data_IF_277194756106
#
_entry.id   IF_277194756106
#
_cell.length_a   1.000
_cell.length_b   1.000
_cell.length_c   1.000
_cell.angle_alpha   90.00
_cell.angle_beta   90.00
_cell.angle_gamma   90.00
#
_symmetry.space_group_name_H-M   'P 1'
#
loop_
_entity.id
_entity.type
_entity.pdbx_description
1 polymer ?
#
# COMPACT_ATOMS: atom_id res chain seq x y z
N UNK A 1 -51.46 2.44 -15.64
CA UNK A 1 -50.74 3.79 -14.94
C UNK A 1 -49.67 2.62 -14.50
N UNK A 2 -49.00 2.59 -14.89
CA UNK A 2 -47.17 1.63 -15.11
C UNK A 2 -46.40 2.98 -14.55
N UNK A 3 -46.34 4.07 -13.78
CA UNK A 3 -45.02 4.65 -13.51
C UNK A 3 -43.62 4.19 -13.26
N UNK A 4 -43.19 4.04 -14.30
CA UNK A 4 -41.09 3.71 -13.55
C UNK A 4 -41.10 4.60 -12.61
N UNK A 5 -40.92 3.58 -11.87
CA UNK A 5 -39.64 4.41 -10.62
C UNK A 5 -38.91 3.90 -11.03
N UNK A 6 -37.79 4.89 -11.72
CA UNK A 6 -36.51 4.99 -12.00
C UNK A 6 -35.73 4.91 -10.11
N UNK A 7 -35.56 4.15 -10.21
CA UNK A 7 -34.55 4.23 -8.60
C UNK A 7 -33.65 4.96 -9.05
N UNK A 8 -34.15 6.39 -8.29
CA UNK A 8 -32.87 7.31 -8.76
C UNK A 8 -32.16 6.55 -7.90
N UNK A 9 -30.84 6.11 -8.25
CA UNK A 9 -29.92 5.62 -7.26
C UNK A 9 -29.48 6.72 -6.49
N UNK A 10 -29.84 7.29 -5.29
CA UNK A 10 -29.12 7.98 -4.30
C UNK A 10 -28.35 6.92 -3.79
N UNK A 11 -26.84 6.86 -4.21
CA UNK A 11 -25.69 6.53 -3.36
C UNK A 11 -25.78 6.99 -2.59
N UNK A 12 -25.79 6.13 -1.24
CA UNK A 12 -25.67 6.67 -0.12
C UNK A 12 -24.71 7.79 0.24
N UNK A 13 -24.66 8.95 -0.20
CA UNK A 13 -23.55 10.14 0.33
C UNK A 13 -22.86 9.59 1.56
N UNK A 14 -21.62 9.53 0.91
CA UNK A 14 -20.81 9.32 1.92
C UNK A 14 -19.60 10.33 1.75
N UNK A 15 -19.26 10.82 2.51
CA UNK A 15 -18.14 12.10 2.34
C UNK A 15 -16.48 11.13 2.45
N UNK A 16 -16.54 9.83 2.21
CA UNK A 16 -15.18 9.21 2.27
C UNK A 16 -15.46 8.12 0.82
N UNK A 17 -16.14 7.74 -0.30
CA UNK A 17 -16.69 6.93 -0.90
C UNK A 17 -15.68 7.11 -2.13
N UNK A 18 -15.18 8.38 -2.38
CA UNK A 18 -14.22 8.54 -3.15
C UNK A 18 -14.99 8.85 -4.85
N UNK A 19 -16.30 8.94 -4.91
CA UNK A 19 -16.94 9.60 -5.61
C UNK A 19 -17.79 11.12 -5.46
N UNK A 20 -17.63 11.55 -6.30
CA UNK A 20 -18.50 13.31 -6.22
C UNK A 20 -19.91 12.77 -6.50
N UNK A 21 -20.98 12.69 -4.86
CA UNK A 21 -21.92 12.24 -5.29
C UNK A 21 -22.92 13.16 -3.92
N UNK A 22 -24.34 13.16 -4.00
CA UNK A 22 -24.84 13.50 -2.33
C UNK A 22 -25.01 15.03 -2.54
N UNK A 23 -24.43 15.66 -3.29
CA UNK A 23 -24.47 17.03 -3.45
C UNK A 23 -23.14 17.52 -2.92
N UNK A 24 -22.07 17.20 -3.37
CA UNK A 24 -20.74 17.48 -2.54
C UNK A 24 -20.12 17.93 -3.73
N UNK A 25 -19.11 19.41 -3.47
CA UNK A 25 -18.58 20.46 -4.27
C UNK A 25 -16.63 19.94 -4.58
N UNK A 26 -16.43 19.03 -4.08
CA UNK A 26 -15.69 18.44 -4.72
C UNK A 26 -15.83 16.96 -4.38
N UNK A 27 -14.94 15.57 -4.61
CA UNK A 27 -14.87 14.22 -4.77
C UNK A 27 -14.79 14.25 -3.10
N UNK A 28 -15.56 13.82 -2.22
CA UNK A 28 -15.69 13.20 -0.59
C UNK A 28 -15.80 14.80 0.32
N UNK A 29 -15.66 15.83 -0.22
CA UNK A 29 -15.70 17.17 0.58
C UNK A 29 -16.61 18.83 0.05
N UNK A 30 -16.99 19.48 0.84
CA UNK A 30 -17.92 20.69 0.78
C UNK A 30 -19.20 19.93 0.45
N UNK A 31 -20.35 20.91 0.59
CA UNK A 31 -21.87 21.07 0.47
C UNK A 31 -22.20 20.37 1.51
N UNK A 32 -22.37 19.00 1.65
CA UNK A 32 -23.62 17.92 3.08
C UNK A 32 -21.94 17.83 3.99
N UNK A 33 -21.02 17.81 3.41
CA UNK A 33 -19.87 17.52 4.20
C UNK A 33 -19.01 18.33 4.60
N UNK A 34 -18.28 17.98 6.14
CA UNK A 34 -17.66 19.07 7.01
C UNK A 34 -16.73 19.43 6.89
N UNK A 35 -15.82 18.55 5.85
CA UNK A 35 -14.38 18.74 5.82
C UNK A 35 -14.70 19.35 4.42
N UNK A 36 -13.52 20.65 4.23
CA UNK A 36 -13.77 21.21 3.18
C UNK A 36 -12.85 21.15 2.02
N UNK A 37 -12.99 21.07 1.17
CA UNK A 37 -11.93 20.85 0.04
C UNK A 37 -10.46 21.68 -0.30
N UNK A 38 -9.51 21.08 -0.89
CA UNK A 38 -7.80 22.08 -1.16
C UNK A 38 -8.73 23.66 -1.66
N UNK A 39 -7.79 24.83 -1.09
CA UNK A 39 -7.48 25.51 -1.37
C UNK A 39 -8.60 26.47 -0.72
N UNK A 40 -9.94 26.29 0.42
CA UNK A 40 -11.07 27.13 1.25
C UNK A 40 -9.99 27.21 2.12
N UNK A 41 -10.53 28.33 3.04
CA UNK A 41 -10.10 28.54 4.36
C UNK A 41 -10.30 27.46 5.12
N UNK A 42 -9.36 27.70 6.40
CA UNK A 42 -9.70 27.03 7.56
C UNK A 42 -8.64 27.40 8.48
N UNK A 43 -9.27 27.09 9.88
CA UNK A 43 -8.55 26.95 11.12
C UNK A 43 -7.63 26.22 11.41
N UNK A 44 -7.95 24.76 11.54
CA UNK A 44 -7.58 23.92 11.87
C UNK A 44 -7.19 22.18 10.76
N UNK A 45 -6.61 21.52 11.05
CA UNK A 45 -6.05 20.55 10.22
C UNK A 45 -7.68 19.64 9.59
N UNK A 46 -8.24 19.69 10.99
CA UNK A 46 -9.85 18.75 11.02
C UNK A 46 -10.81 19.30 9.84
N UNK A 47 -10.62 20.69 9.67
CA UNK A 47 -11.54 21.67 9.04
C UNK A 47 -11.56 20.80 7.40
N UNK A 48 -10.13 20.25 6.76
CA UNK A 48 -9.44 20.01 6.02
C UNK A 48 -9.90 18.87 5.25
N UNK A 49 -10.50 18.17 4.09
CA UNK A 49 -10.28 16.60 3.78
C UNK A 49 -8.94 16.16 3.95
N UNK A 50 -7.97 17.36 3.20
CA UNK A 50 -6.53 16.42 3.54
C UNK A 50 -5.64 16.46 4.98
N UNK A 51 -6.63 17.51 5.83
CA UNK A 51 -6.42 16.66 6.88
C UNK A 51 -5.03 17.77 7.29
N UNK A 52 -4.91 19.09 6.50
CA UNK A 52 -3.96 19.59 6.24
C UNK A 52 -4.23 21.17 6.43
N UNK A 53 -4.64 22.20 7.16
CA UNK A 53 -4.63 23.37 7.08
C UNK A 53 -3.07 24.13 7.19
N UNK A 54 -2.84 24.77 5.84
CA UNK A 54 -1.51 25.25 5.61
C UNK A 54 -1.20 27.15 6.01
N UNK A 55 -0.26 27.14 6.53
CA UNK A 55 0.20 28.88 7.27
C UNK A 55 -0.42 29.93 6.38
N UNK A 56 -1.24 29.70 5.34
CA UNK A 56 -2.15 30.93 4.49
C UNK A 56 -3.40 30.77 4.88
N UNK A 57 -3.71 29.47 5.83
CA UNK A 57 -4.79 29.60 6.86
C UNK A 57 -6.30 28.97 5.40
N UNK A 58 -5.28 28.20 4.36
CA UNK A 58 -6.56 27.26 3.24
C UNK A 58 -5.98 25.57 3.36
N UNK A 59 -6.59 24.96 3.30
CA UNK A 59 -6.65 23.64 2.82
C UNK A 59 -5.02 23.21 2.05
N UNK A 60 -4.74 22.15 2.45
CA UNK A 60 -3.62 21.89 1.65
C UNK A 60 -3.86 20.79 0.78
N UNK A 61 -3.60 20.63 -0.87
CA UNK A 61 -3.24 20.09 -1.44
C UNK A 61 -2.46 18.83 -0.54
N UNK A 62 -3.14 16.99 -0.14
CA UNK A 62 -2.04 15.64 -0.10
C UNK A 62 -1.36 15.84 -0.58
N UNK A 63 0.18 15.39 0.32
CA UNK A 63 1.35 15.33 -0.34
C UNK A 63 2.31 13.75 0.13
N UNK A 64 2.88 13.24 -0.21
CA UNK A 64 3.44 12.50 -0.17
C UNK A 64 4.97 12.41 0.62
N UNK A 65 4.68 13.51 1.08
CA UNK A 65 5.75 13.77 2.14
C UNK A 65 5.48 14.85 3.51
N UNK A 66 3.90 15.27 3.81
CA UNK A 66 3.47 16.07 4.64
C UNK A 66 3.48 15.23 5.98
N UNK A 67 3.58 14.20 6.10
CA UNK A 67 4.38 13.18 7.31
C UNK A 67 2.62 12.65 7.91
N UNK A 68 1.60 13.04 7.14
CA UNK A 68 0.18 12.56 7.39
C UNK A 68 -0.14 11.46 6.50
N UNK A 69 -0.90 10.29 6.79
CA UNK A 69 -1.84 9.98 6.01
C UNK A 69 -2.64 9.78 5.21
N UNK A 70 -3.23 10.90 4.42
CA UNK A 70 -4.00 11.58 3.71
C UNK A 70 -4.47 10.79 1.93
N UNK A 71 -5.18 11.82 1.57
CA UNK A 71 -5.61 11.34 -0.03
C UNK A 71 -5.65 9.77 -0.41
N UNK A 72 -4.83 9.52 -1.32
CA UNK A 72 -4.52 8.33 -1.94
C UNK A 72 -3.32 6.97 -1.20
N UNK A 73 -2.51 7.40 -0.48
CA UNK A 73 -1.91 7.15 0.35
C UNK A 73 -2.48 5.48 1.06
N UNK A 74 -1.50 4.62 1.32
CA UNK A 74 -1.97 3.41 2.25
C UNK A 74 -1.17 3.04 3.30
N UNK A 75 0.40 4.40 3.45
CA UNK A 75 0.66 5.04 4.58
C UNK A 75 1.35 5.91 4.94
N UNK A 76 1.38 6.36 5.98
CA UNK A 76 1.80 7.73 6.07
C UNK A 76 3.33 8.09 4.72
N UNK A 77 2.80 9.19 3.88
CA UNK A 77 4.13 9.48 3.34
C UNK A 77 4.06 8.33 2.02
N UNK A 78 3.37 7.23 1.73
CA UNK A 78 3.77 6.03 1.07
C UNK A 78 2.45 5.06 0.27
N UNK A 79 2.94 4.36 -0.52
CA UNK A 79 2.25 3.58 -1.86
C UNK A 79 1.04 4.21 -1.87
N UNK A 80 -0.17 3.46 -2.98
CA UNK A 80 -0.75 4.04 -3.41
C UNK A 80 -0.38 5.06 -4.70
N UNK A 81 -0.82 6.52 -4.63
CA UNK A 81 -0.15 7.21 -5.34
C UNK A 81 1.09 7.44 -5.51
N UNK A 82 1.72 7.54 -4.49
CA UNK A 82 3.08 7.96 -3.88
C UNK A 82 4.09 7.30 -4.61
N UNK A 83 5.29 7.63 -4.91
CA UNK A 83 6.23 7.30 -5.65
C UNK A 83 7.18 6.20 -4.75
N UNK A 84 6.70 6.50 -3.47
CA UNK A 84 7.67 5.92 -2.09
C UNK A 84 6.51 4.71 -1.97
N UNK A 85 7.31 3.56 -1.54
CA UNK A 85 6.67 2.29 -1.31
C UNK A 85 7.31 2.34 0.21
N UNK A 86 6.00 1.58 0.75
CA UNK A 86 5.92 1.51 2.28
C UNK A 86 7.03 0.86 3.08
N UNK A 87 6.84 0.90 4.25
CA UNK A 87 7.92 -0.46 4.75
C UNK A 87 7.23 -0.56 6.24
N UNK A 88 6.93 -1.63 6.84
CA UNK A 88 6.47 -1.91 7.99
C UNK A 88 5.29 -0.71 8.26
N UNK A 89 4.11 -0.57 7.14
CA UNK A 89 3.20 0.24 7.09
C UNK A 89 1.88 -0.42 6.23
N UNK A 90 0.89 -0.04 6.23
CA UNK A 90 -0.25 -0.43 5.86
C UNK A 90 0.23 -0.40 4.37
N UNK A 91 -0.52 -1.92 3.52
CA UNK A 91 -0.84 -1.88 2.17
C UNK A 91 -2.41 -2.26 1.74
N UNK A 92 -2.34 -1.93 -0.17
CA UNK A 92 -3.69 -2.83 -0.62
C UNK A 92 -3.13 -3.96 -1.13
N UNK A 93 -1.92 -3.44 -1.96
CA UNK A 93 -1.11 -4.13 -2.92
C UNK A 93 0.64 -4.69 -2.58
N UNK A 94 1.11 -5.59 -2.89
CA UNK A 94 2.81 -5.83 -3.00
C UNK A 94 3.32 -5.15 -3.61
N UNK A 95 2.80 -4.45 -4.17
CA UNK A 95 3.66 -3.31 -5.30
C UNK A 95 4.14 -2.37 -4.49
N UNK A 96 3.10 -1.60 -3.17
CA UNK A 96 3.04 -0.64 -2.22
C UNK A 96 4.31 -0.95 -1.73
N UNK A 97 4.80 -2.03 -0.87
CA UNK A 97 5.33 -2.58 -0.63
C UNK A 97 7.13 -2.90 -0.83
N UNK A 98 8.10 -1.79 0.40
CA UNK A 98 9.18 -2.40 -0.05
C UNK A 98 9.67 -3.73 -0.51
N UNK A 99 9.24 -4.50 0.46
CA UNK A 99 9.63 -5.86 0.58
C UNK A 99 9.04 -6.62 -0.82
N UNK A 100 8.07 -6.08 -1.19
CA UNK A 100 6.83 -7.22 -1.96
C UNK A 100 5.73 -7.78 -1.33
N UNK A 101 6.09 -7.49 0.09
CA UNK A 101 4.50 -8.50 1.09
C UNK A 101 3.85 -7.76 1.56
N UNK A 102 2.87 -7.87 0.54
CA UNK A 102 1.77 -6.94 1.74
C UNK A 102 0.50 -8.35 2.83
N UNK A 103 0.82 -8.56 3.73
CA UNK A 103 0.10 -9.71 4.70
C UNK A 103 0.26 -9.20 5.60
N UNK A 104 -0.68 -10.11 6.31
CA UNK A 104 -1.07 -9.77 7.64
C UNK A 104 -1.92 -8.37 8.16
N UNK A 105 -2.87 -8.62 7.84
CA UNK A 105 -4.09 -7.52 8.15
C UNK A 105 -3.39 -6.01 7.37
N UNK A 106 -3.48 -5.67 6.79
CA UNK A 106 -2.99 -5.73 5.33
C UNK A 106 -1.48 -4.61 5.73
N UNK A 107 -0.40 -5.02 5.87
CA UNK A 107 0.93 -4.24 6.25
C UNK A 107 1.72 -4.94 5.20
N UNK A 108 3.10 -4.37 5.10
CA UNK A 108 4.19 -4.89 4.88
C UNK A 108 4.67 -5.02 5.19
N UNK A 109 5.18 -6.04 5.12
CA UNK A 109 6.22 -7.06 6.14
C UNK A 109 7.45 -6.94 5.86
N UNK A 110 8.59 -7.14 6.74
CA UNK A 110 10.34 -7.28 6.51
C UNK A 110 10.12 -8.70 5.43
N UNK A 111 11.04 -7.88 4.63
CA UNK A 111 12.01 -9.47 3.40
C UNK A 111 12.31 -10.56 4.51
N UNK A 112 12.25 -12.07 3.88
CA UNK A 112 11.95 -12.83 4.28
C UNK A 112 12.61 -14.01 3.66
N UNK A 113 13.88 -15.27 4.53
CA UNK A 113 14.27 -16.03 3.25
C UNK A 113 13.61 -16.99 3.19
N UNK A 114 11.77 -16.60 2.85
CA UNK A 114 11.04 -17.74 2.96
C UNK A 114 9.69 -17.56 2.62
N UNK A 115 9.71 -16.04 2.39
CA UNK A 115 7.82 -15.14 2.22
C UNK A 115 7.51 -15.65 0.60
N UNK A 116 8.36 -16.30 -0.15
CA UNK A 116 7.91 -16.71 -1.66
C UNK A 116 8.41 -15.37 -2.26
N UNK A 117 8.78 -14.26 -2.17
CA UNK A 117 9.30 -13.21 -3.19
C UNK A 117 10.59 -12.81 -3.52
N UNK A 118 11.12 -13.07 -4.24
CA UNK A 118 12.61 -12.36 -4.58
C UNK A 118 12.67 -10.89 -3.92
N UNK A 119 12.93 -10.80 -2.62
CA UNK A 119 13.07 -9.49 -2.63
C UNK A 119 14.59 -9.75 -1.14
N UNK A 120 14.63 -8.35 -0.68
CA UNK A 120 15.86 -8.55 0.62
C UNK A 120 17.11 -8.66 -0.04
N UNK A 121 17.31 -8.50 -1.21
CA UNK A 121 18.42 -8.64 -1.74
C UNK A 121 19.05 -10.16 -2.10
N UNK A 122 18.05 -10.93 -2.25
CA UNK A 122 18.37 -12.17 -2.71
C UNK A 122 18.63 -12.68 -4.35
N UNK A 123 19.62 -13.74 -4.37
CA UNK A 123 19.32 -13.62 -5.70
C UNK A 123 18.59 -15.11 -6.89
N UNK A 124 17.94 -15.71 -5.75
CA UNK A 124 16.67 -16.51 -6.43
C UNK A 124 15.95 -16.04 -5.50
N UNK A 125 14.00 -17.10 -5.56
CA UNK A 125 13.28 -16.18 -4.28
C UNK A 125 13.72 -17.66 -3.17
N UNK A 126 13.58 -16.39 -2.46
CA UNK A 126 14.07 -16.96 -1.11
C UNK A 126 15.58 -17.67 -0.90
N UNK A 127 16.10 -17.24 -2.02
CA UNK A 127 17.60 -18.10 -1.61
C UNK A 127 19.06 -17.51 -2.19
N UNK A 128 19.63 -17.90 -1.89
CA UNK A 128 21.22 -17.27 -2.18
C UNK A 128 20.85 -15.25 -1.40
N UNK A 129 22.62 -14.95 -1.40
CA UNK A 129 22.50 -13.44 -1.48
C UNK A 129 22.25 -13.42 0.30
N UNK A 130 21.56 -12.48 1.21
CA UNK A 130 21.60 -13.08 2.22
C UNK A 130 21.27 -13.94 3.18
N UNK A 131 20.46 -14.74 1.92
CA UNK A 131 19.65 -16.41 2.64
C UNK A 131 20.87 -17.24 2.93
N UNK A 132 20.52 -18.03 3.95
CA UNK A 132 21.67 -19.21 4.06
C UNK A 132 21.41 -20.16 3.30
N UNK A 133 20.56 -20.29 2.67
CA UNK A 133 20.04 -21.44 1.64
C UNK A 133 20.40 -21.27 0.77
N UNK A 134 21.05 -22.02 -0.68
CA UNK A 134 21.47 -22.02 -1.63
C UNK A 134 20.71 -22.19 -2.56
N UNK A 135 20.77 -21.69 -3.74
CA UNK A 135 19.54 -21.59 -4.85
C UNK A 135 19.59 -23.14 -5.32
N UNK A 136 18.94 -24.14 -6.20
CA UNK A 136 19.50 -24.78 -7.71
C UNK A 136 20.70 -24.50 -8.34
N UNK A 137 21.18 -25.45 -8.41
CA UNK A 137 22.35 -25.53 -9.14
C UNK A 137 24.31 -24.94 -8.28
N UNK A 138 23.72 -24.72 -7.12
CA UNK A 138 24.50 -23.86 -6.15
C UNK A 138 25.34 -25.27 -5.43
N UNK A 139 26.76 -25.22 -5.56
CA UNK A 139 27.44 -25.96 -4.51
C UNK A 139 27.12 -26.14 -3.13
N UNK A 140 27.00 -27.34 -2.82
CA UNK A 140 26.46 -27.56 -1.42
C UNK A 140 27.37 -29.00 -0.38
N UNK A 141 27.52 -28.88 0.21
CA UNK A 141 27.61 -30.44 1.34
C UNK A 141 27.11 -31.08 1.96
N UNK A 142 25.99 -30.41 2.42
CA UNK A 142 24.85 -31.24 2.94
C UNK A 142 23.32 -30.82 2.63
N UNK A 143 22.11 -31.68 2.59
CA UNK A 143 21.15 -31.29 2.22
C UNK A 143 20.47 -29.96 2.82
N UNK A 144 21.35 -29.17 4.08
CA UNK A 144 20.90 -28.53 4.90
C UNK A 144 21.86 -27.12 4.29
N UNK A 145 22.58 -27.20 3.44
CA UNK A 145 22.92 -26.27 2.55
C UNK A 145 21.99 -25.55 1.18
N UNK A 146 20.76 -26.53 0.76
CA UNK A 146 20.03 -25.93 -0.18
C UNK A 146 18.60 -25.93 0.15
N UNK A 147 18.10 -24.46 -0.32
CA UNK A 147 16.54 -24.23 -0.20
C UNK A 147 15.81 -25.38 -0.48
N UNK A 148 16.06 -25.98 -1.68
CA UNK A 148 15.01 -27.41 -2.02
C UNK A 148 15.67 -28.87 -1.09
N UNK A 149 16.15 -28.19 0.17
CA UNK A 149 16.79 -29.43 1.01
C UNK A 149 16.89 -30.89 0.64
N UNK A 150 17.50 -30.56 -0.41
CA UNK A 150 18.21 -31.55 -1.41
C UNK A 150 19.94 -31.14 -1.92
N UNK A 151 20.63 -32.06 -1.58
CA UNK A 151 21.96 -32.12 -2.36
C UNK A 151 22.31 -33.52 -2.89
N UNK A 152 22.57 -32.80 -4.52
CA UNK A 152 22.30 -34.05 -5.39
C UNK A 152 23.87 -34.73 -5.36
N UNK A 153 24.19 -35.97 -5.56
CA UNK A 153 25.36 -36.65 -5.97
C UNK A 153 26.53 -35.36 -6.32
N UNK A 154 26.28 -34.58 -7.32
CA UNK A 154 27.39 -33.95 -7.61
C UNK A 154 27.97 -32.90 -6.96
N UNK A 155 27.01 -32.76 -5.43
CA UNK A 155 27.74 -31.64 -4.58
C UNK A 155 27.20 -30.22 -4.94
N UNK A 156 25.42 -30.46 -5.71
CA UNK A 156 25.06 -29.26 -6.06
C UNK A 156 23.21 -29.06 -5.90
N UNK A 157 23.15 -28.60 -4.98
CA UNK A 157 21.63 -28.47 -5.09
C UNK A 157 20.47 -28.44 -5.96
N UNK A 158 19.48 -29.48 -5.81
CA UNK A 158 18.99 -29.77 -6.51
C UNK A 158 17.44 -29.49 -6.39
N UNK A 159 16.54 -29.79 -7.33
CA UNK A 159 14.88 -29.25 -7.02
C UNK A 159 14.53 -30.73 -6.52
N UNK A 160 14.07 -30.41 -5.77
CA UNK A 160 12.83 -32.12 -5.29
C UNK A 160 11.98 -32.67 -6.52
#
# INVERSE_FOLDING_TARGET
>A
MYSLLKCKEIAASSCSDGVRNGGEIGIDCDGPCTKRCNGRVCTSAEDCWSGVCGLNKTCSVPSCSDNIQNGLETGVDCGGVCPLKCDSQSCKRCSECKSGVCTNWPRCTEATCYDGVRNGGEIGIDCDGPCLRRCNGRACISDDDCWSGVCGINKTCSGK
#
